data_IF_157514383294
#
_entry.id   IF_157514383294
#
_cell.length_a   1.000
_cell.length_b   1.000
_cell.length_c   1.000
_cell.angle_alpha   90.00
_cell.angle_beta   90.00
_cell.angle_gamma   90.00
#
_symmetry.space_group_name_H-M   'P 1'
#
loop_
_entity.id
_entity.type
_entity.pdbx_description
1 polymer ?
#
# COMPACT_ATOMS: atom_id res chain seq x y z
N UNK A 1 14.35 -40.53 16.40
CA UNK A 1 14.35 -39.21 17.23
C UNK A 1 15.64 -38.46 17.47
N UNK A 2 16.79 -38.46 17.20
CA UNK A 2 17.94 -37.60 17.52
C UNK A 2 18.35 -37.04 16.15
N UNK A 3 18.30 -37.47 15.55
CA UNK A 3 18.44 -37.02 13.94
C UNK A 3 16.88 -35.58 14.08
N UNK A 4 15.97 -36.17 13.79
CA UNK A 4 14.39 -35.86 13.66
C UNK A 4 14.76 -34.38 14.28
N UNK A 5 14.92 -33.95 15.56
CA UNK A 5 14.95 -32.97 16.53
C UNK A 5 16.28 -32.09 15.87
N UNK A 6 16.84 -32.77 15.13
CA UNK A 6 18.03 -31.80 14.36
C UNK A 6 18.09 -31.30 12.86
N UNK A 7 16.94 -31.53 12.51
CA UNK A 7 16.06 -31.59 11.22
C UNK A 7 15.23 -30.29 12.11
N UNK A 8 14.33 -30.17 12.16
CA UNK A 8 13.74 -29.17 12.61
C UNK A 8 14.30 -27.89 13.65
N UNK A 9 15.20 -28.58 14.33
CA UNK A 9 15.94 -26.81 14.89
C UNK A 9 16.93 -26.06 13.39
N UNK A 10 17.08 -27.12 12.67
CA UNK A 10 17.46 -26.67 11.51
C UNK A 10 16.27 -25.80 10.09
N UNK A 11 15.10 -26.23 10.24
CA UNK A 11 14.30 -26.07 9.85
C UNK A 11 14.18 -24.47 10.51
N UNK A 12 13.63 -24.26 11.48
CA UNK A 12 13.20 -23.52 12.25
C UNK A 12 14.35 -22.26 12.31
N UNK A 13 15.72 -22.27 12.60
CA UNK A 13 16.55 -21.44 12.50
C UNK A 13 17.00 -21.11 11.01
N UNK A 14 16.41 -21.47 9.78
CA UNK A 14 16.59 -21.04 8.31
C UNK A 14 14.92 -20.27 8.20
N UNK A 15 14.20 -21.09 8.92
CA UNK A 15 12.78 -19.68 8.88
C UNK A 15 12.91 -18.84 9.59
N UNK A 16 13.44 -18.30 10.71
CA UNK A 16 13.99 -17.57 11.71
C UNK A 16 15.27 -16.47 10.70
N UNK A 17 15.51 -16.44 9.53
CA UNK A 17 16.30 -16.06 8.72
C UNK A 17 15.70 -15.49 7.34
N UNK A 18 14.56 -15.73 7.12
CA UNK A 18 14.09 -15.26 5.81
C UNK A 18 12.92 -14.49 6.08
N UNK A 19 12.21 -14.37 5.37
CA UNK A 19 10.72 -13.33 5.25
C UNK A 19 9.46 -13.95 5.81
N UNK A 20 9.75 -15.08 5.07
CA UNK A 20 8.29 -16.39 5.24
C UNK A 20 7.56 -16.18 6.26
N UNK A 21 8.00 -16.09 7.89
CA UNK A 21 7.07 -16.28 8.81
C UNK A 21 6.21 -14.43 8.84
N UNK A 22 6.98 -13.90 8.20
CA UNK A 22 6.31 -12.54 8.03
C UNK A 22 5.10 -12.22 7.46
N UNK A 23 5.18 -13.15 6.21
CA UNK A 23 4.47 -12.50 5.13
C UNK A 23 3.00 -13.80 5.68
N UNK A 24 3.05 -15.20 6.24
CA UNK A 24 2.49 -15.79 6.60
C UNK A 24 1.63 -15.17 7.96
N UNK A 25 2.42 -14.12 8.54
CA UNK A 25 1.89 -13.55 10.12
C UNK A 25 0.82 -12.66 9.28
N UNK A 26 1.27 -11.77 8.46
CA UNK A 26 0.17 -10.33 7.77
C UNK A 26 -0.80 -10.75 6.78
N UNK A 27 -0.31 -12.04 6.31
CA UNK A 27 -1.46 -12.88 5.51
C UNK A 27 -2.76 -13.35 6.43
N UNK A 28 -2.09 -13.93 7.34
CA UNK A 28 -2.92 -14.60 8.75
C UNK A 28 -3.80 -13.68 9.26
N UNK A 29 -3.36 -12.37 9.61
CA UNK A 29 -3.82 -10.96 10.64
C UNK A 29 -4.90 -10.37 9.41
N UNK A 30 -4.68 -10.29 8.06
CA UNK A 30 -5.45 -9.82 6.60
C UNK A 30 -6.68 -10.58 6.68
N UNK A 31 -6.50 -12.28 6.99
CA UNK A 31 -7.71 -12.78 6.85
C UNK A 31 -8.60 -12.56 7.73
N UNK A 32 -8.10 -12.66 9.33
CA UNK A 32 -8.69 -12.96 10.60
C UNK A 32 -9.59 -11.41 10.60
N UNK A 33 -9.40 -10.45 10.29
CA UNK A 33 -9.69 -9.08 10.53
C UNK A 33 -10.31 -8.62 9.59
N UNK A 34 -10.70 -9.26 8.13
CA UNK A 34 -10.77 -8.40 6.91
C UNK A 34 -11.63 -8.88 6.40
N UNK A 35 -12.77 -8.66 5.19
CA UNK A 35 -13.64 -8.92 4.11
C UNK A 35 -12.51 -9.44 2.83
N UNK A 36 -11.50 -8.53 2.94
CA UNK A 36 -10.51 -8.26 1.49
C UNK A 36 -10.00 -10.22 1.17
N UNK A 37 -10.18 -10.07 -0.26
CA UNK A 37 -9.58 -10.91 -1.06
C UNK A 37 -7.85 -11.31 -1.42
N UNK A 38 -7.78 -12.53 -0.41
CA UNK A 38 -6.03 -12.40 -0.36
C UNK A 38 -5.21 -13.46 -1.00
N UNK A 39 -4.34 -13.15 -1.93
CA UNK A 39 -3.21 -13.70 -2.33
C UNK A 39 -2.22 -13.69 -1.98
N UNK A 40 -1.45 -14.61 -2.06
CA UNK A 40 0.06 -14.59 -1.51
C UNK A 40 1.01 -15.27 -2.66
N UNK A 41 2.22 -14.51 -2.44
CA UNK A 41 3.04 -15.29 -3.72
C UNK A 41 2.54 -15.29 -5.13
N UNK A 42 1.84 -14.24 -5.01
CA UNK A 42 1.62 -13.63 -6.87
C UNK A 42 2.72 -13.15 -7.33
N UNK A 43 2.49 -13.31 -8.91
CA UNK A 43 3.53 -13.02 -10.19
C UNK A 43 2.92 -11.69 -11.08
N UNK A 44 3.94 -10.85 -10.54
CA UNK A 44 3.75 -9.36 -12.07
C UNK A 44 4.97 -9.01 -12.77
N UNK A 45 4.33 -8.93 -14.30
CA UNK A 45 5.30 -8.46 -14.97
C UNK A 45 6.50 -7.23 -14.89
N UNK A 46 7.37 -7.04 -14.74
CA UNK A 46 8.17 -5.48 -14.55
C UNK A 46 8.35 -5.08 -15.78
N UNK A 47 7.85 -3.86 -16.01
CA UNK A 47 7.50 -2.81 -16.75
C UNK A 47 9.18 -2.68 -17.69
N UNK A 48 10.07 -2.50 -16.56
CA UNK A 48 11.40 -2.25 -17.11
C UNK A 48 12.04 -4.13 -17.69
N UNK A 49 12.25 -4.56 -16.96
CA UNK A 49 12.98 -5.19 -17.36
C UNK A 49 12.48 -7.10 -17.84
N UNK A 50 11.15 -6.98 -18.04
CA UNK A 50 10.18 -7.86 -18.65
C UNK A 50 10.42 -9.11 -17.78
N UNK A 51 10.58 -9.46 -16.49
CA UNK A 51 10.87 -10.56 -15.92
C UNK A 51 9.44 -10.54 -14.78
N UNK A 52 8.98 -11.80 -14.72
CA UNK A 52 8.36 -12.23 -13.48
C UNK A 52 9.17 -12.01 -12.43
N UNK A 53 8.22 -10.81 -11.57
CA UNK A 53 8.69 -10.56 -10.27
C UNK A 53 7.25 -11.44 -9.32
N UNK A 54 7.51 -11.63 -7.96
CA UNK A 54 6.71 -12.01 -6.75
C UNK A 54 6.34 -10.58 -6.13
N UNK A 55 4.93 -10.78 -5.93
CA UNK A 55 4.45 -10.40 -4.72
C UNK A 55 3.98 -11.16 -3.77
N UNK A 56 4.40 -10.27 -2.24
CA UNK A 56 4.49 -11.04 -1.07
C UNK A 56 3.03 -11.50 -0.88
N UNK A 57 2.32 -10.13 -0.71
CA UNK A 57 0.56 -10.02 -0.40
C UNK A 57 -0.25 -9.42 -1.19
N UNK A 58 -1.10 -9.61 -1.97
CA UNK A 58 -2.28 -8.57 -2.19
C UNK A 58 -3.61 -9.18 -1.13
N UNK A 59 -3.78 -8.03 -1.19
CA UNK A 59 -5.37 -7.86 -0.61
C UNK A 59 -6.10 -6.98 -1.17
N UNK A 60 -7.44 -7.63 -1.97
CA UNK A 60 -8.51 -6.54 -2.71
C UNK A 60 -9.14 -6.58 -2.58
N UNK A 61 -10.79 -5.43 -2.42
CA UNK A 61 -11.63 -4.90 -2.30
C UNK A 61 -12.23 -5.19 -3.89
N UNK A 62 -13.43 -5.98 -4.31
CA UNK A 62 -14.21 -5.93 -5.55
C UNK A 62 -15.62 -5.31 -5.44
N UNK A 63 -15.76 -4.67 -5.92
CA UNK A 63 -17.60 -4.17 -6.13
C UNK A 63 -18.53 -5.39 -6.52
N UNK A 64 -19.58 -5.34 -6.36
CA UNK A 64 -20.61 -6.97 -7.08
C UNK A 64 -20.59 -6.91 -8.69
N UNK A 65 -20.11 -6.28 -9.16
CA UNK A 65 -20.30 -5.88 -11.34
C UNK A 65 -18.97 -6.31 -11.60
N UNK A 66 -17.79 -6.64 -10.51
CA UNK A 66 -16.51 -6.77 -10.88
C UNK A 66 -16.33 -6.01 -12.06
N UNK A 67 -16.46 -4.50 -11.64
CA UNK A 67 -16.02 -3.12 -12.44
C UNK A 67 -14.68 -2.61 -11.56
N UNK A 68 -14.52 -2.70 -10.48
CA UNK A 68 -13.80 -2.21 -9.49
C UNK A 68 -12.96 -2.97 -9.23
N UNK A 69 -11.58 -2.62 -8.49
CA UNK A 69 -10.34 -3.38 -7.83
C UNK A 69 -10.18 -2.26 -6.59
N UNK A 70 -9.71 -2.30 -5.54
CA UNK A 70 -9.10 -1.58 -4.80
C UNK A 70 -8.00 -2.86 -3.88
N UNK A 71 -6.72 -2.23 -4.10
CA UNK A 71 -5.54 -3.25 -4.00
C UNK A 71 -4.81 -2.79 -3.03
N UNK A 72 -4.77 -3.56 -1.93
CA UNK A 72 -3.39 -3.21 -1.11
C UNK A 72 -2.24 -4.43 -1.37
N UNK A 73 -1.60 -3.67 -1.84
CA UNK A 73 0.02 -4.76 -2.70
C UNK A 73 0.78 -4.36 -0.98
N UNK A 74 1.15 -5.16 -0.72
CA UNK A 74 1.97 -5.51 0.75
C UNK A 74 3.37 -6.22 0.61
N UNK A 75 4.55 -5.95 0.51
CA UNK A 75 5.87 -5.79 0.74
C UNK A 75 6.33 -6.42 1.83
N UNK A 76 6.88 -7.70 2.42
CA UNK A 76 7.37 -8.00 3.73
C UNK A 76 8.96 -7.56 3.62
N UNK A 77 9.55 -7.24 4.49
CA UNK A 77 10.97 -6.96 5.11
C UNK A 77 11.10 -7.38 6.34
N UNK A 78 11.66 -8.60 6.72
CA UNK A 78 11.87 -9.00 7.92
C UNK A 78 13.42 -8.81 8.02
N UNK A 79 13.87 -7.65 8.25
CA UNK A 79 15.29 -7.21 8.51
C UNK A 79 15.74 -6.68 10.25
N UNK A 80 16.65 -6.66 10.63
CA UNK A 80 17.03 -6.19 11.88
C UNK A 80 17.57 -5.29 12.21
N UNK A 81 18.16 -4.47 11.36
CA UNK A 81 18.68 -3.10 11.37
C UNK A 81 17.27 -1.68 11.27
N UNK A 82 17.50 -0.82 12.21
CA UNK A 82 16.15 -0.16 11.82
C UNK A 82 15.99 0.72 11.00
N UNK A 83 14.86 0.65 10.94
CA UNK A 83 14.35 2.14 9.76
C UNK A 83 14.19 3.04 9.81
N UNK A 84 14.49 4.24 9.17
CA UNK A 84 13.94 5.75 9.54
C UNK A 84 13.69 6.34 8.21
N UNK A 85 12.48 7.05 8.54
CA UNK A 85 12.06 7.59 7.73
C UNK A 85 12.11 9.34 8.04
N UNK A 86 12.97 9.43 7.35
CA UNK A 86 12.84 11.66 6.78
C UNK A 86 11.86 12.50 6.80
N UNK A 87 11.09 13.03 7.37
CA UNK A 87 10.01 13.56 7.86
C UNK A 87 10.29 15.22 7.04
N UNK A 88 9.18 16.17 6.69
CA UNK A 88 8.95 17.36 6.45
C UNK A 88 7.61 17.42 6.01
N UNK A 89 6.96 18.81 6.89
CA UNK A 89 5.48 19.56 6.69
C UNK A 89 5.40 19.40 5.09
N UNK A 90 6.56 19.98 4.47
CA UNK A 90 6.79 20.44 2.95
C UNK A 90 6.74 18.91 2.03
N UNK A 91 6.40 17.90 2.54
CA UNK A 91 6.97 16.74 1.57
C UNK A 91 5.87 16.35 0.51
N UNK A 92 4.69 17.47 0.73
CA UNK A 92 3.37 17.19 -0.55
C UNK A 92 3.00 18.29 -0.33
N UNK A 93 3.68 19.39 -0.21
CA UNK A 93 3.20 20.33 -0.29
C UNK A 93 2.60 21.24 -1.44
N UNK A 94 3.25 20.42 -2.82
CA UNK A 94 3.12 20.45 -4.34
C UNK A 94 2.04 19.71 -4.65
N UNK A 95 1.86 18.81 -4.08
CA UNK A 95 0.50 17.72 -4.84
C UNK A 95 -0.47 17.53 -4.69
N UNK A 96 -1.71 16.90 -5.42
CA UNK A 96 -2.66 16.33 -5.03
C UNK A 96 -2.94 15.46 -4.35
N UNK A 97 -3.39 15.84 -2.90
CA UNK A 97 -3.70 14.58 -1.72
C UNK A 97 -3.97 13.08 -2.35
N UNK A 98 -5.37 12.84 -3.23
CA UNK A 98 -5.47 11.79 -3.86
C UNK A 98 -4.75 11.29 -4.18
N UNK A 99 -4.20 11.68 -5.39
CA UNK A 99 -3.04 11.17 -6.31
C UNK A 99 -1.65 11.06 -5.59
N UNK A 100 -1.66 11.49 -4.10
CA UNK A 100 -0.28 10.82 -3.65
C UNK A 100 -0.70 10.25 -3.08
N UNK A 101 -1.99 9.52 -2.45
CA UNK A 101 -2.10 8.53 -1.65
C UNK A 101 -2.32 7.42 -2.06
N UNK A 102 -2.73 6.89 -3.17
CA UNK A 102 -2.96 5.68 -3.60
C UNK A 102 -2.21 6.01 -5.29
N UNK A 103 -2.28 5.05 -6.12
CA UNK A 103 -2.33 4.85 -7.38
C UNK A 103 -3.84 4.52 -8.49
N UNK A 104 -4.26 4.88 -9.07
CA UNK A 104 -5.35 5.73 -9.97
C UNK A 104 -5.53 4.62 -10.94
N UNK A 105 -6.57 3.75 -11.57
CA UNK A 105 -6.68 4.00 -12.91
C UNK A 105 -7.62 5.76 -13.58
N UNK A 106 -8.13 6.03 -14.61
CA UNK A 106 -7.89 7.25 -15.08
C UNK A 106 -9.75 7.05 -14.39
N UNK A 107 -10.87 6.11 -14.68
CA UNK A 107 -11.86 6.63 -14.67
C UNK A 107 -11.91 6.44 -12.63
N UNK A 108 -11.55 5.80 -12.18
CA UNK A 108 -11.37 5.16 -10.54
C UNK A 108 -11.16 6.94 -9.93
N UNK A 109 -10.22 7.19 -10.33
CA UNK A 109 -9.91 9.12 -10.18
C UNK A 109 -10.88 9.76 -9.85
N UNK A 110 -11.56 10.41 -11.71
CA UNK A 110 -12.66 10.71 -12.01
C UNK A 110 -13.54 10.42 -10.93
N UNK A 111 -13.95 9.63 -10.70
CA UNK A 111 -15.21 9.28 -9.78
C UNK A 111 -15.21 9.13 -8.21
N UNK A 112 -13.70 8.85 -7.67
CA UNK A 112 -13.48 9.33 -6.33
C UNK A 112 -13.50 10.80 -6.46
N UNK A 113 -12.47 11.54 -7.16
CA UNK A 113 -12.44 12.85 -6.73
C UNK A 113 -13.58 13.84 -6.48
N UNK A 114 -14.64 13.34 -7.75
CA UNK A 114 -16.16 13.68 -7.61
C UNK A 114 -16.52 14.02 -6.18
N UNK A 115 -16.21 12.61 -5.70
CA UNK A 115 -17.44 12.69 -4.41
C UNK A 115 -16.49 12.76 -3.28
N UNK A 116 -15.46 12.69 -2.90
CA UNK A 116 -14.45 12.93 -2.00
C UNK A 116 -13.47 14.60 -2.12
N UNK A 117 -13.99 15.30 -2.89
CA UNK A 117 -13.63 16.95 -3.24
C UNK A 117 -14.25 17.74 -3.99
N UNK A 118 -15.62 17.59 -4.29
CA UNK A 118 -16.29 18.45 -4.99
C UNK A 118 -15.73 19.83 -5.06
N UNK A 119 -16.17 20.00 -6.14
CA UNK A 119 -15.49 21.20 -6.58
C UNK A 119 -16.34 22.40 -6.53
N UNK A 120 -17.74 22.52 -5.95
CA UNK A 120 -19.32 23.32 -6.16
C UNK A 120 -19.27 23.71 -5.04
N UNK A 121 -20.24 24.54 -5.20
CA UNK A 121 -21.09 25.05 -3.80
C UNK A 121 -22.00 24.35 -3.47
N UNK A 122 -22.77 23.63 -4.25
CA UNK A 122 -23.54 22.42 -4.53
C UNK A 122 -22.80 21.26 -4.01
N UNK A 123 -22.71 21.14 -2.68
CA UNK A 123 -22.22 19.93 -1.98
C UNK A 123 -23.38 19.12 -2.04
N UNK A 124 -23.17 17.84 -2.95
CA UNK A 124 -24.10 17.04 -3.14
C UNK A 124 -24.89 16.51 -1.36
N UNK A 125 -26.06 16.33 -1.35
CA UNK A 125 -26.70 16.11 -0.04
C UNK A 125 -26.04 14.96 0.64
N UNK A 126 -25.74 14.06 -0.08
CA UNK A 126 -25.06 12.60 0.05
C UNK A 126 -23.41 12.86 0.01
N UNK A 127 -22.42 13.54 0.20
CA UNK A 127 -21.58 13.95 0.16
C UNK A 127 -20.77 12.90 1.14
N UNK A 128 -19.70 12.34 0.10
CA UNK A 128 -18.90 11.27 1.35
C UNK A 128 -17.80 12.55 1.93
N UNK A 129 -17.76 12.84 2.84
CA UNK A 129 -16.85 13.60 3.90
C UNK A 129 -15.24 12.40 3.84
N UNK A 130 -14.49 13.41 3.03
CA UNK A 130 -13.16 12.94 2.82
C UNK A 130 -12.54 12.53 3.95
N UNK A 131 -12.83 13.38 5.64
CA UNK A 131 -12.59 12.53 6.38
C UNK A 131 -12.82 11.28 6.83
N UNK A 132 -13.15 10.28 6.29
CA UNK A 132 -13.78 9.37 6.36
C UNK A 132 -12.83 7.97 6.04
N UNK A 133 -11.97 8.53 4.60
CA UNK A 133 -10.94 8.06 4.01
C UNK A 133 -9.66 8.84 5.21
N UNK A 134 -9.55 8.09 6.10
CA UNK A 134 -8.25 8.29 7.03
C UNK A 134 -6.79 8.77 6.73
N UNK A 135 -6.13 7.67 5.13
CA UNK A 135 -5.34 8.48 4.89
C UNK A 135 -4.92 9.22 3.78
N UNK A 136 -6.29 9.85 2.99
CA UNK A 136 -6.27 10.58 2.59
C UNK A 136 -6.34 12.26 2.91
N UNK A 137 -6.63 12.45 4.40
CA UNK A 137 -6.60 13.56 5.45
C UNK A 137 -5.28 13.61 6.29
N UNK A 138 -4.58 12.89 6.52
CA UNK A 138 -3.51 12.63 7.22
C UNK A 138 -2.53 14.09 6.86
N UNK A 139 -2.39 14.70 8.19
CA UNK A 139 -2.60 16.17 8.36
C UNK A 139 -0.98 15.71 9.18
N UNK A 140 0.29 16.29 8.60
CA UNK A 140 1.94 16.27 9.69
C UNK A 140 2.79 15.95 8.32
N UNK A 141 4.01 15.22 9.46
CA UNK A 141 4.67 14.76 8.58
C UNK A 141 4.57 13.70 7.82
N UNK A 142 5.20 13.93 6.41
CA UNK A 142 5.34 13.03 5.68
C UNK A 142 6.42 12.40 4.91
N UNK A 143 7.38 11.38 5.14
CA UNK A 143 8.60 10.75 4.49
C UNK A 143 9.06 11.30 3.12
N UNK A 144 9.93 11.87 2.86
CA UNK A 144 10.60 12.24 1.75
C UNK A 144 11.50 11.31 1.45
N UNK A 145 12.40 10.71 2.28
CA UNK A 145 13.14 9.54 1.96
C UNK A 145 13.60 8.72 3.22
N UNK A 146 13.73 7.35 2.97
CA UNK A 146 13.41 6.33 3.82
C UNK A 146 14.80 5.25 4.04
N UNK A 147 15.87 5.27 5.11
CA UNK A 147 17.08 4.28 4.52
C UNK A 147 16.87 3.41 5.87
N UNK A 148 17.80 2.06 6.26
CA UNK A 148 17.78 1.54 7.06
C UNK A 148 19.36 1.56 7.56
N UNK A 149 19.14 1.80 8.93
CA UNK A 149 20.19 2.38 9.93
C UNK A 149 21.09 0.82 10.31
N UNK A 150 22.29 1.48 11.04
CA UNK A 150 23.10 0.28 11.56
C UNK A 150 23.81 -0.67 10.79
N UNK A 151 22.72 -0.92 9.47
CA UNK A 151 23.40 -2.34 8.90
C UNK A 151 24.46 -2.40 7.22
N UNK A 152 25.18 -1.24 7.44
CA UNK A 152 25.63 -0.88 6.55
C UNK A 152 25.15 -0.32 5.01
N UNK A 153 25.96 0.02 4.12
CA UNK A 153 25.13 0.66 2.65
C UNK A 153 24.31 -0.52 2.01
N UNK A 154 23.40 -1.09 2.60
CA UNK A 154 22.17 -1.65 1.69
C UNK A 154 20.70 -1.26 1.86
N UNK A 155 20.80 -0.91 0.73
CA UNK A 155 19.32 -0.15 0.15
C UNK A 155 18.11 -0.76 0.45
N UNK A 156 18.39 -1.54 1.43
CA UNK A 156 16.52 -2.31 1.62
C UNK A 156 15.70 -1.52 1.52
N UNK A 157 15.33 -0.79 1.87
CA UNK A 157 13.90 0.09 2.28
C UNK A 157 13.74 0.55 0.62
N UNK A 158 14.58 1.17 0.28
CA UNK A 158 14.28 2.13 -1.34
C UNK A 158 14.07 0.40 -2.32
N UNK A 159 15.11 -0.66 -2.41
CA UNK A 159 14.51 -1.85 -3.20
C UNK A 159 13.36 -2.01 -2.79
N UNK A 160 12.74 -2.68 -1.21
CA UNK A 160 11.38 -2.41 -1.02
C UNK A 160 10.31 -1.47 -1.75
N UNK A 161 10.37 -0.74 -1.56
CA UNK A 161 10.14 0.46 -2.37
C UNK A 161 9.37 0.45 -3.88
N UNK A 162 10.81 0.37 -4.18
CA UNK A 162 10.92 0.42 -6.02
C UNK A 162 9.90 -1.27 -6.26
N UNK A 163 9.98 -2.25 -5.45
CA UNK A 163 9.22 -3.77 -5.54
C UNK A 163 7.96 -3.25 -5.70
N UNK A 164 7.45 -2.75 -4.07
CA UNK A 164 6.45 -2.14 -3.98
C UNK A 164 5.18 -1.37 -5.02
N UNK A 165 5.82 -0.31 -5.46
CA UNK A 165 5.53 0.65 -6.32
C UNK A 165 5.39 -0.21 -7.65
N UNK A 166 5.65 -0.68 -8.47
CA UNK A 166 5.90 -1.63 -9.68
C UNK A 166 4.85 -2.79 -9.72
N UNK A 167 4.47 -3.18 -8.47
CA UNK A 167 3.98 -4.28 -8.42
C UNK A 167 2.18 -3.48 -7.91
N UNK A 168 2.03 -2.09 -7.64
CA UNK A 168 1.17 -1.53 -7.27
C UNK A 168 0.55 -0.65 -8.99
N UNK A 169 1.77 -0.66 -9.77
CA UNK A 169 1.40 0.21 -10.64
C UNK A 169 0.93 -0.81 -11.74
N UNK A 170 1.66 -2.21 -12.02
CA UNK A 170 1.01 -3.28 -12.51
C UNK A 170 -0.69 -3.45 -12.60
N UNK A 171 -0.61 -3.36 -11.29
CA UNK A 171 -2.21 -3.76 -10.41
C UNK A 171 -3.27 -2.87 -10.74
N UNK A 172 -2.66 -1.93 -11.27
CA UNK A 172 -3.60 -0.45 -11.64
C UNK A 172 -4.60 -1.24 -13.04
N UNK A 173 -3.53 -1.51 -14.33
CA UNK A 173 -3.87 -1.99 -15.46
C UNK A 173 -4.14 -3.33 -15.77
N UNK A 174 -4.15 -4.30 -14.51
CA UNK A 174 -4.04 -5.77 -14.54
C UNK A 174 -4.89 -6.20 -13.34
N UNK A 175 -5.74 -7.14 -13.73
CA UNK A 175 -6.79 -7.53 -12.67
C UNK A 175 -5.54 -9.10 -12.10
N UNK A 176 -5.78 -9.20 -10.53
CA UNK A 176 -5.40 -10.66 -10.61
C UNK A 176 -6.53 -12.12 -10.67
N UNK A 177 -7.56 -11.28 -10.58
CA UNK A 177 -8.86 -12.31 -10.81
C UNK A 177 -9.86 -12.56 -12.46
N UNK A 178 -8.99 -11.95 -13.16
CA UNK A 178 -9.09 -12.16 -14.63
C UNK A 178 -8.31 -12.98 -15.24
N UNK A 179 -8.32 -13.85 -15.95
CA UNK A 179 -7.78 -14.39 -17.00
C UNK A 179 -7.91 -13.56 -18.93
N UNK A 180 -9.24 -12.83 -18.88
CA UNK A 180 -10.13 -12.26 -19.67
C UNK A 180 -9.03 -11.15 -19.94
N UNK A 181 -8.57 -9.90 -21.15
CA UNK A 181 -8.34 -8.78 -21.16
C UNK A 181 -9.60 -7.78 -20.31
N UNK A 182 -10.62 -8.36 -19.77
CA UNK A 182 -11.58 -7.09 -19.34
C UNK A 182 -10.95 -6.74 -18.05
N UNK A 183 -10.04 -5.64 -18.41
CA UNK A 183 -9.59 -4.57 -18.02
C UNK A 183 -10.37 -3.54 -16.94
N UNK A 184 -10.40 -4.00 -15.32
CA UNK A 184 -11.03 -3.37 -14.86
C UNK A 184 -10.86 -2.24 -14.50
N UNK A 185 -12.35 -0.96 -14.99
CA UNK A 185 -12.07 -0.05 -15.41
C UNK A 185 -11.82 0.96 -14.35
N UNK A 186 -12.02 0.91 -12.88
CA UNK A 186 -11.66 1.16 -11.60
C UNK A 186 -11.10 0.67 -10.55
N UNK A 187 -9.51 0.62 -11.32
CA UNK A 187 -8.71 0.16 -10.58
C UNK A 187 -7.78 1.24 -9.50
N UNK A 188 -7.78 0.75 -7.56
CA UNK A 188 -6.99 1.76 -6.92
C UNK A 188 -5.55 0.86 -6.86
N UNK A 189 -4.50 1.13 -6.51
CA UNK A 189 -3.37 0.19 -5.84
C UNK A 189 -2.94 1.16 -4.71
N UNK A 190 -2.83 1.09 -3.47
CA UNK A 190 -1.73 1.02 -2.14
C UNK A 190 -0.50 0.39 -1.84
N UNK A 191 0.39 1.01 -2.37
CA UNK A 191 2.13 0.45 -1.74
C UNK A 191 2.03 0.35 0.12
N UNK A 192 2.14 -0.73 0.48
CA UNK A 192 2.04 -1.17 1.45
C UNK A 192 3.76 -1.80 1.90
N UNK A 193 4.09 -1.75 2.96
CA UNK A 193 5.57 -2.29 3.45
C UNK A 193 5.38 -2.40 4.84
N UNK A 194 5.47 -3.93 5.12
CA UNK A 194 5.62 -4.82 6.60
C UNK A 194 6.73 -4.68 6.99
N UNK A 195 7.52 -4.24 8.42
CA UNK A 195 8.98 -4.79 8.50
C UNK A 195 8.74 -4.61 10.05
N UNK A 196 9.51 -6.01 10.40
CA UNK A 196 10.02 -6.87 11.44
C UNK A 196 10.70 -5.66 12.25
N UNK A 197 11.56 -4.61 11.81
CA UNK A 197 12.34 -4.03 12.03
C UNK A 197 11.72 -2.39 12.74
N UNK A 198 12.49 -2.37 14.07
CA UNK A 198 12.03 -0.73 14.47
C UNK A 198 11.81 0.24 13.68
N UNK A 199 11.29 1.05 13.58
CA UNK A 199 10.62 1.91 12.91
C UNK A 199 10.57 3.34 13.49
N UNK A 200 11.84 4.42 13.06
CA UNK A 200 11.61 5.66 13.77
C UNK A 200 11.63 6.96 12.63
N UNK A 201 10.41 7.69 12.96
CA UNK A 201 10.43 8.98 12.02
C UNK A 201 12.08 9.72 12.49
N UNK A 202 12.33 10.79 11.37
CA UNK A 202 13.28 11.98 11.93
C UNK A 202 12.83 13.03 11.07
N UNK A 203 12.82 13.93 12.05
CA UNK A 203 12.73 15.49 11.87
C UNK A 203 13.26 16.03 12.43
N UNK A 204 13.20 17.72 12.19
CA UNK A 204 14.44 18.95 12.69
C UNK A 204 13.31 19.41 13.25
N UNK A 205 13.92 20.03 14.58
CA UNK A 205 13.31 21.30 15.34
C UNK A 205 13.06 22.59 14.91
N UNK A 206 12.78 23.14 15.54
CA UNK A 206 12.95 24.78 15.15
C UNK A 206 14.33 25.61 15.05
N UNK A 207 15.67 24.95 15.90
CA UNK A 207 16.50 25.08 15.78
C UNK A 207 17.57 24.16 14.72
N UNK A 208 16.97 23.18 13.78
CA UNK A 208 17.51 22.52 12.81
C UNK A 208 18.28 21.25 13.50
N UNK A 209 17.79 21.03 14.67
CA UNK A 209 18.65 19.37 15.44
C UNK A 209 17.32 18.49 15.08
N UNK A 210 18.56 17.66 14.95
CA UNK A 210 17.43 16.22 14.84
C UNK A 210 16.91 15.72 15.48
N UNK A 211 15.41 15.64 15.82
CA UNK A 211 14.24 14.95 16.86
C UNK A 211 14.09 13.48 15.75
N UNK A 212 14.70 12.14 16.43
CA UNK A 212 13.95 10.46 16.77
C UNK A 212 12.94 10.29 17.11
N UNK A 213 11.57 9.64 16.89
CA UNK A 213 10.90 9.34 17.56
C UNK A 213 10.63 7.92 17.02
N UNK A 214 9.85 6.64 17.59
CA UNK A 214 10.11 5.91 17.52
C UNK A 214 8.45 5.85 17.17
N UNK A 215 8.41 4.97 16.02
CA UNK A 215 6.63 5.14 15.04
C UNK A 215 6.23 3.84 15.02
N UNK A 216 4.99 3.24 14.73
CA UNK A 216 4.74 2.22 14.56
C UNK A 216 4.61 1.87 13.21
N UNK A 217 4.07 3.26 12.66
CA UNK A 217 3.04 3.65 11.22
C UNK A 217 3.60 5.10 10.66
N UNK A 218 4.47 4.72 9.62
CA UNK A 218 4.84 6.49 9.10
C UNK A 218 4.69 6.38 6.97
N UNK A 219 4.43 7.15 6.94
CA UNK A 219 4.43 7.70 4.96
C UNK A 219 5.78 7.99 4.71
N UNK A 220 6.17 7.22 3.30
CA UNK A 220 6.77 8.13 2.83
C UNK A 220 6.99 8.02 1.05
N UNK A 221 6.62 9.55 0.69
CA UNK A 221 6.53 10.06 -0.26
C UNK A 221 7.46 9.68 -1.09
N UNK A 222 7.33 8.59 -2.23
CA UNK A 222 7.76 8.06 -3.56
C UNK A 222 8.03 8.59 -4.73
N UNK A 223 8.83 9.32 -5.09
CA UNK A 223 8.83 10.33 -6.28
C UNK A 223 9.60 9.83 -6.98
N UNK A 224 10.21 8.16 -7.46
CA UNK A 224 11.47 8.30 -8.04
C UNK A 224 11.05 7.51 -8.89
N UNK A 225 11.44 7.61 -10.68
CA UNK A 225 10.69 7.54 -11.31
C UNK A 225 10.89 6.04 -12.06
N UNK A 226 9.28 5.53 -11.96
CA UNK A 226 8.88 3.96 -12.05
C UNK A 226 7.99 3.96 -13.07
N UNK A 227 8.49 3.53 -14.15
CA UNK A 227 7.65 3.70 -15.58
C UNK A 227 5.98 3.14 -15.39
N UNK A 228 5.45 3.99 -16.15
CA UNK A 228 3.94 3.84 -15.93
C UNK A 228 3.40 4.26 -14.67
N UNK A 229 4.34 5.20 -13.61
CA UNK A 229 3.29 5.21 -12.24
C UNK A 229 3.31 6.44 -11.78
N UNK A 230 2.86 7.69 -11.01
CA UNK A 230 2.68 9.00 -10.60
C UNK A 230 3.62 8.67 -9.40
N UNK A 231 4.07 9.55 -8.72
CA UNK A 231 4.31 9.70 -7.34
C UNK A 231 3.35 9.31 -6.25
N UNK A 232 3.76 8.71 -5.69
CA UNK A 232 2.74 7.36 -3.98
C UNK A 232 3.65 7.55 -3.08
N UNK A 233 2.22 7.92 -1.84
CA UNK A 233 2.92 7.40 -0.76
C UNK A 233 2.77 6.10 -0.34
N UNK A 234 3.93 5.41 0.40
CA UNK A 234 3.98 3.83 0.75
C UNK A 234 3.93 4.44 1.84
N UNK A 235 2.98 3.41 2.56
CA UNK A 235 2.75 3.17 3.92
C UNK A 235 3.65 2.02 4.69
N UNK A 236 4.68 2.16 5.70
CA UNK A 236 5.76 1.88 6.22
C UNK A 236 5.22 1.84 7.51
N UNK A 237 4.59 0.20 7.54
CA UNK A 237 4.32 -0.38 9.01
C UNK A 237 4.40 -1.44 9.70
N UNK A 238 5.04 -1.52 11.20
CA UNK A 238 5.63 -2.90 11.97
C UNK A 238 4.62 -3.48 12.22
N UNK A 239 5.44 -4.56 12.39
CA UNK A 239 4.70 -5.84 12.34
C UNK A 239 3.87 -5.86 13.63
N UNK A 240 4.24 -4.69 14.78
CA UNK A 240 3.67 -4.61 15.95
C UNK A 240 2.00 -4.05 15.50
N UNK A 241 1.72 -3.38 14.32
CA UNK A 241 1.08 -2.66 14.23
C UNK A 241 -0.43 -3.13 12.77
N UNK A 242 0.22 -4.12 12.73
CA UNK A 242 -0.19 -4.80 11.44
C UNK A 242 -1.80 -4.92 11.68
N UNK A 243 -1.96 -5.74 12.80
CA UNK A 243 -3.80 -5.61 12.80
C UNK A 243 -4.57 -4.50 12.61
N UNK A 244 -4.26 -3.23 13.25
CA UNK A 244 -4.81 -2.41 13.44
C UNK A 244 -5.08 -1.71 11.97
N UNK A 245 -3.57 -1.54 11.36
CA UNK A 245 -3.31 -1.37 9.76
C UNK A 245 -4.75 -1.97 8.78
N UNK A 246 -4.47 -3.34 8.90
CA UNK A 246 -5.21 -4.14 7.97
C UNK A 246 -7.05 -3.49 8.36
N UNK A 247 -7.62 -3.13 9.59
CA UNK A 247 -8.76 -3.03 10.24
C UNK A 247 -8.87 -1.88 9.05
N UNK A 248 -8.16 -1.26 9.22
CA UNK A 248 -7.99 0.47 8.37
C UNK A 248 -8.27 0.08 6.88
N UNK A 249 -7.58 -0.89 6.21
CA UNK A 249 -7.40 -1.00 4.76
C UNK A 249 -8.98 -1.91 4.69
N UNK A 250 -9.60 -2.26 4.95
CA UNK A 250 -10.78 -2.95 5.09
C UNK A 250 -11.72 -1.39 5.11
N UNK A 251 -11.77 -0.34 5.92
CA UNK A 251 -12.70 1.00 6.06
C UNK A 251 -11.95 1.31 4.89
N UNK A 252 -10.75 1.86 4.52
CA UNK A 252 -10.66 2.68 3.24
C UNK A 252 -11.13 1.82 1.75
N UNK A 253 -10.90 0.62 2.06
CA UNK A 253 -11.95 -0.05 0.35
C UNK A 253 -13.60 0.31 0.05
N UNK A 254 -13.63 0.32 1.66
CA UNK A 254 -15.45 0.14 1.91
C UNK A 254 -15.67 1.79 1.13
N UNK A 255 -15.06 2.63 2.04
CA UNK A 255 -15.49 4.08 1.45
C UNK A 255 -14.92 4.45 -0.29
N UNK A 256 -13.93 3.79 -0.90
CA UNK A 256 -13.72 4.13 -1.70
C UNK A 256 -14.28 3.40 -2.43
N UNK A 257 -15.24 1.92 -2.36
CA UNK A 257 -16.18 1.32 -3.30
C UNK A 257 -17.59 2.31 -3.08
N UNK A 258 -18.00 2.76 -2.26
CA UNK A 258 -19.03 3.82 -1.97
C UNK A 258 -18.88 5.16 -2.62
N UNK A 259 -17.51 5.54 -2.58
CA UNK A 259 -17.17 6.67 -3.62
C UNK A 259 -17.50 6.31 -4.74
N UNK A 260 -17.56 5.31 -5.42
CA UNK A 260 -17.47 5.60 -7.09
C UNK A 260 -18.77 4.59 -7.44
N UNK A 261 -19.71 4.34 -6.34
CA UNK A 261 -21.24 3.36 -6.72
C UNK A 261 -21.42 3.77 -7.72
N UNK A 262 -22.12 4.90 -7.76
CA UNK A 262 -22.73 5.43 -9.22
C UNK A 262 -22.01 5.57 -10.24
N UNK A 263 -20.80 5.43 -10.17
CA UNK A 263 -20.03 5.52 -11.72
C UNK A 263 -20.37 4.18 -11.83
N UNK A 264 -20.34 3.15 -11.30
CA UNK A 264 -19.48 1.83 -11.04
C UNK A 264 -21.05 1.56 -11.79
N UNK A 265 -22.65 1.83 -10.92
CA UNK A 265 -23.75 1.47 -11.60
C UNK A 265 -24.26 1.81 -13.07
N UNK A 266 -23.44 3.09 -13.48
CA UNK A 266 -23.88 3.71 -14.58
C UNK A 266 -22.94 3.08 -15.69
N UNK A 267 -21.81 2.55 -15.65
CA UNK A 267 -20.71 2.15 -16.03
C UNK A 267 -21.70 1.10 -16.84
N UNK A 268 -22.00 0.16 -15.50
CA UNK A 268 -22.65 -1.51 -15.68
C UNK A 268 -24.10 -1.62 -16.42
N UNK A 269 -24.59 0.06 -16.41
CA UNK A 269 -26.09 -0.32 -17.71
C UNK A 269 -25.30 0.20 -18.45
N UNK A 270 -24.41 0.66 -19.09
CA UNK A 270 -24.18 1.43 -20.65
C UNK A 270 -23.37 0.03 -21.08
N UNK A 271 -22.40 -1.15 -20.11
CA UNK A 271 -22.43 -2.21 -21.08
C UNK A 271 -23.34 -3.45 -21.22
N UNK A 272 -24.19 -3.85 -20.34
CA UNK A 272 -25.07 -4.64 -20.45
C UNK A 272 -26.93 -4.19 -20.46
N UNK A 273 -27.41 -2.90 -20.14
CA UNK A 273 -28.69 -2.64 -20.54
C UNK A 273 -28.95 -2.33 -21.41
#
# INVERSE_FOLDING_TARGET
MSEELSLHAKLSTWLDKNGYPLEMLVASIARKHTQLSIRQGWYYIDSESGDSREIDIVCTAADGYGSAEINFVIECKATKGPWVIFSSEDALASYHKLASFALFSEKAYDAVIEQVFPRAMDIPEEYLDSKSIPWLHKTGMIGYSMAQALGGNKDVPYNASISCVKAATWLINNSLWSDNTQNRPFAISFPIIVTSSPLFECTLDENGKTILSEISHGYVFFKQHVKDSSPTCISIVTESHIETFMKECQSVANHLLEAMDDALVSHFREQYI
#
